data_IF_107226376545
#
_entry.id   IF_107226376545
#
_cell.length_a   1.000
_cell.length_b   1.000
_cell.length_c   1.000
_cell.angle_alpha   90.00
_cell.angle_beta   90.00
_cell.angle_gamma   90.00
#
_symmetry.space_group_name_H-M   'P 1'
#
loop_
_entity.id
_entity.type
_entity.pdbx_description
1 polymer ?
#
# COMPACT_ATOMS: atom_id res chain seq x y z
N UNK A 1 3.61 -4.33 -9.95
CA UNK A 1 2.75 -5.49 -9.18
C UNK A 1 3.18 -6.79 -9.29
N UNK A 2 3.27 -7.73 -8.10
CA UNK A 2 3.41 -9.05 -8.60
C UNK A 2 2.71 -9.77 -7.45
N UNK A 3 2.28 -10.72 -7.43
CA UNK A 3 1.82 -12.19 -6.84
C UNK A 3 2.28 -13.10 -6.52
N UNK A 4 2.67 -12.94 -4.85
CA UNK A 4 3.17 -14.27 -4.60
C UNK A 4 2.77 -15.62 -3.73
N UNK A 5 3.20 -16.57 -3.71
CA UNK A 5 3.01 -17.83 -2.98
C UNK A 5 2.25 -17.48 -2.00
N UNK A 6 0.88 -17.94 -1.77
CA UNK A 6 -0.02 -17.58 -0.29
C UNK A 6 -0.75 -16.26 -0.75
N UNK A 7 -1.26 -16.12 -1.69
CA UNK A 7 -2.07 -15.09 -2.01
C UNK A 7 -1.56 -13.46 -1.81
N UNK A 8 -0.43 -13.20 -1.79
CA UNK A 8 0.20 -12.45 -1.53
C UNK A 8 0.41 -11.40 -2.20
N UNK A 9 -0.03 -10.19 -2.24
CA UNK A 9 -0.25 -8.99 -3.24
C UNK A 9 0.95 -8.12 -2.71
N UNK A 10 1.52 -7.65 -3.70
CA UNK A 10 2.86 -6.28 -3.24
C UNK A 10 2.82 -5.29 -4.36
N UNK A 11 2.21 -4.14 -3.52
CA UNK A 11 2.19 -3.22 -4.43
C UNK A 11 3.57 -1.97 -4.15
N UNK A 12 4.21 -1.93 -5.43
CA UNK A 12 5.24 -0.55 -5.40
C UNK A 12 4.31 0.78 -5.54
N UNK A 13 4.59 1.82 -4.92
CA UNK A 13 3.60 3.04 -5.03
C UNK A 13 5.08 3.62 -4.77
N UNK A 14 4.79 5.27 -5.37
CA UNK A 14 5.60 5.93 -5.45
C UNK A 14 5.51 7.00 -3.90
N UNK A 15 6.33 7.02 -3.37
CA UNK A 15 6.36 7.82 -1.74
C UNK A 15 6.21 9.62 -2.00
N UNK A 16 5.37 9.65 -1.78
CA UNK A 16 4.87 11.15 -1.88
C UNK A 16 6.20 12.27 -1.15
N UNK A 17 6.14 13.06 -1.53
CA UNK A 17 7.09 13.80 -1.07
C UNK A 17 7.26 14.70 0.13
N UNK A 18 7.98 14.53 1.22
CA UNK A 18 8.03 14.42 2.65
C UNK A 18 7.14 13.24 3.73
N UNK A 19 7.09 12.08 2.54
CA UNK A 19 6.70 11.38 3.87
C UNK A 19 7.90 10.73 4.05
N UNK A 20 7.90 10.91 5.37
CA UNK A 20 8.78 10.41 6.44
C UNK A 20 8.40 8.96 7.58
N UNK A 21 8.67 7.55 7.38
CA UNK A 21 8.19 6.95 8.06
C UNK A 21 9.66 6.37 9.00
N UNK A 22 9.42 5.51 9.93
CA UNK A 22 10.11 4.41 10.78
C UNK A 22 9.95 2.92 10.58
N UNK A 23 10.72 2.30 10.99
CA UNK A 23 10.68 0.81 10.83
C UNK A 23 9.44 -0.01 11.88
N UNK A 24 8.75 -0.57 11.54
CA UNK A 24 7.44 -1.48 12.11
C UNK A 24 5.92 -0.20 12.29
N UNK A 25 6.30 1.44 11.35
CA UNK A 25 4.66 1.54 11.72
C UNK A 25 4.35 1.03 9.98
N UNK A 26 2.99 1.11 10.03
CA UNK A 26 2.25 0.72 9.20
C UNK A 26 1.02 2.17 8.59
N UNK A 27 0.41 1.95 7.23
CA UNK A 27 -0.01 3.37 6.66
C UNK A 27 -1.64 2.77 5.93
N UNK A 28 -3.05 3.43 6.03
CA UNK A 28 -3.63 3.24 5.65
C UNK A 28 -3.60 3.39 3.83
N UNK A 29 -4.52 2.77 3.13
CA UNK A 29 -4.41 2.85 1.84
C UNK A 29 -5.82 2.85 1.45
N UNK A 30 -6.67 3.75 0.76
CA UNK A 30 -7.35 3.69 0.18
C UNK A 30 -7.26 3.36 -1.32
N UNK A 31 -8.27 2.51 -1.98
CA UNK A 31 -8.02 1.92 -3.19
C UNK A 31 -9.60 2.38 -3.60
N UNK A 32 -10.08 3.47 -4.36
CA UNK A 32 -11.19 4.04 -4.61
C UNK A 32 -11.67 3.39 -5.96
N UNK A 33 -11.10 2.33 -6.41
CA UNK A 33 -11.51 1.63 -7.70
C UNK A 33 -11.86 0.52 -7.50
N UNK A 34 -11.49 -0.32 -5.92
CA UNK A 34 -11.80 -1.23 -5.48
C UNK A 34 -13.49 -0.73 -4.58
N UNK A 35 -13.04 0.25 -3.86
CA UNK A 35 -14.34 0.59 -2.59
C UNK A 35 -14.16 2.21 -2.78
N UNK A 36 -15.25 3.03 -2.68
CA UNK A 36 -15.32 4.28 -2.68
C UNK A 36 -14.85 4.69 -1.40
N UNK A 37 -15.44 3.78 -0.37
CA UNK A 37 -15.29 4.07 1.08
C UNK A 37 -14.98 2.89 1.72
N UNK A 38 -13.43 3.20 2.47
CA UNK A 38 -12.99 2.00 3.30
C UNK A 38 -12.74 3.08 5.06
#
# INVERSE_FOLDING_TARGET
VAVYPGNVLTLHMSRPNGFKYKSGQYMFVNCAAVSPFE
#
